data_IF_090671432393
#
_entry.id   IF_090671432393
#
_cell.length_a   1.000
_cell.length_b   1.000
_cell.length_c   1.000
_cell.angle_alpha   90.00
_cell.angle_beta   90.00
_cell.angle_gamma   90.00
#
_symmetry.space_group_name_H-M   'P 1'
#
loop_
_entity.id
_entity.type
_entity.pdbx_description
1 polymer ?
#
# COMPACT_ATOMS: atom_id res chain seq x y z
N UNK A 1 -20.18 -20.79 -7.87
CA UNK A 1 -18.24 -20.56 -7.51
C UNK A 1 -18.14 -20.10 -6.69
N UNK A 2 -18.02 -18.43 -6.24
CA UNK A 2 -18.02 -17.69 -5.53
C UNK A 2 -18.46 -18.14 -4.06
N UNK A 3 -20.28 -18.35 -4.39
CA UNK A 3 -20.56 -18.52 -3.14
C UNK A 3 -20.33 -19.61 -2.38
N UNK A 4 -19.40 -20.34 -2.62
CA UNK A 4 -19.19 -21.56 -2.42
C UNK A 4 -18.40 -21.72 -0.71
N UNK A 5 -18.56 -21.76 0.44
CA UNK A 5 -17.76 -22.17 1.44
C UNK A 5 -16.33 -21.61 1.31
N UNK A 6 -15.63 -22.22 0.64
CA UNK A 6 -14.07 -22.72 0.90
C UNK A 6 -13.88 -21.22 0.36
N UNK A 7 -14.58 -20.80 -0.83
CA UNK A 7 -13.78 -19.63 -1.65
C UNK A 7 -14.00 -18.45 -0.53
N UNK A 8 -15.21 -18.37 0.42
CA UNK A 8 -15.77 -17.21 0.91
C UNK A 8 -14.25 -17.61 2.23
N UNK A 9 -13.88 -18.84 2.59
CA UNK A 9 -13.00 -18.76 3.65
C UNK A 9 -11.09 -18.28 3.40
N UNK A 10 -11.29 -18.74 2.08
CA UNK A 10 -10.14 -18.69 1.80
C UNK A 10 -9.11 -16.89 1.56
N UNK A 11 -8.35 -17.05 2.26
CA UNK A 11 -7.62 -15.62 2.14
C UNK A 11 -6.95 -15.16 0.76
N UNK A 12 -6.40 -13.93 0.62
CA UNK A 12 -5.91 -13.66 -0.41
C UNK A 12 -4.65 -14.36 -0.40
N UNK A 13 -3.85 -14.39 -1.78
CA UNK A 13 -2.71 -15.21 -1.14
C UNK A 13 -1.39 -14.06 -0.76
N UNK A 14 -1.52 -12.75 -1.69
CA UNK A 14 -0.52 -11.69 -0.95
C UNK A 14 -1.30 -11.56 0.22
N UNK A 15 -2.31 -11.93 1.22
CA UNK A 15 -2.39 -11.61 2.64
C UNK A 15 -1.67 -12.88 3.51
N UNK A 16 -1.88 -13.79 2.73
CA UNK A 16 -1.54 -15.43 3.51
C UNK A 16 0.11 -15.39 3.25
N UNK A 17 0.33 -14.84 2.43
CA UNK A 17 1.99 -14.61 2.44
C UNK A 17 2.66 -13.27 2.75
N UNK A 18 2.45 -12.59 3.42
CA UNK A 18 2.37 -10.93 4.05
C UNK A 18 2.11 -11.87 5.49
N UNK A 19 0.92 -11.99 5.62
CA UNK A 19 0.76 -12.93 7.26
C UNK A 19 2.00 -13.96 7.90
N UNK A 20 2.67 -14.74 6.94
CA UNK A 20 3.54 -15.67 7.03
C UNK A 20 4.76 -15.35 7.11
N UNK A 21 5.07 -14.18 6.84
CA UNK A 21 6.71 -13.35 6.92
C UNK A 21 6.09 -12.73 8.25
N UNK A 22 5.37 -12.87 8.97
CA UNK A 22 5.08 -12.40 10.29
C UNK A 22 4.17 -10.91 10.50
N UNK A 23 3.93 -10.51 9.65
CA UNK A 23 3.37 -8.54 9.51
C UNK A 23 2.00 -8.42 9.68
N UNK A 24 1.42 -7.39 9.34
CA UNK A 24 0.09 -7.50 9.54
C UNK A 24 -0.76 -6.62 7.88
N UNK A 25 -1.49 -7.16 7.60
CA UNK A 25 -2.63 -6.42 6.49
C UNK A 25 -3.53 -5.65 7.46
N UNK A 26 -3.49 -4.73 6.85
CA UNK A 26 -4.57 -3.38 6.98
C UNK A 26 -5.25 -3.28 5.93
N UNK A 27 -7.20 -3.35 6.00
CA UNK A 27 -7.60 -3.20 5.03
C UNK A 27 -8.13 -1.74 5.28
N UNK A 28 -7.72 -0.53 4.05
CA UNK A 28 -8.77 0.61 3.87
C UNK A 28 -9.62 0.32 2.74
N UNK A 29 -10.83 1.43 3.06
CA UNK A 29 -12.13 1.48 2.28
C UNK A 29 -11.34 2.03 1.20
N UNK A 30 -12.02 1.85 0.05
CA UNK A 30 -11.67 2.45 -1.31
C UNK A 30 -11.64 3.92 -1.14
N UNK A 31 -12.42 4.27 -0.85
CA UNK A 31 -12.33 5.70 -0.79
C UNK A 31 -11.94 6.09 0.16
N UNK A 32 -11.22 6.07 1.53
CA UNK A 32 -10.45 6.58 2.41
C UNK A 32 -9.14 6.99 2.21
N UNK A 33 -8.36 7.29 1.27
CA UNK A 33 -7.25 7.92 1.18
C UNK A 33 -6.69 8.50 2.47
N UNK A 34 -7.44 9.27 3.03
CA UNK A 34 -7.27 10.08 3.96
C UNK A 34 -6.95 9.28 5.18
N UNK A 35 -7.32 8.22 5.82
CA UNK A 35 -6.97 6.84 6.91
C UNK A 35 -5.79 6.55 6.23
N UNK A 36 -4.83 6.61 5.37
CA UNK A 36 -3.73 5.85 4.92
C UNK A 36 -2.55 6.83 5.59
N UNK A 37 -1.84 6.16 6.48
CA UNK A 37 -0.57 7.11 6.66
C UNK A 37 0.25 7.09 5.89
N UNK A 38 0.04 6.34 4.84
CA UNK A 38 1.78 6.50 4.06
C UNK A 38 1.32 8.07 2.73
N UNK A 39 0.55 8.62 3.13
CA UNK A 39 -0.43 9.56 2.03
C UNK A 39 0.41 10.94 2.84
N UNK A 40 0.11 11.05 4.46
CA UNK A 40 1.02 12.04 4.74
C UNK A 40 2.39 12.24 4.21
N UNK A 41 2.77 11.06 4.11
CA UNK A 41 4.79 10.65 3.98
C UNK A 41 5.18 11.51 2.68
N UNK A 42 4.08 10.34 1.43
CA UNK A 42 3.96 10.98 0.41
C UNK A 42 3.64 12.41 -0.12
N UNK A 43 2.81 12.81 0.26
CA UNK A 43 2.46 14.76 0.41
C UNK A 43 3.76 15.57 0.37
N UNK A 44 4.56 15.06 2.32
CA UNK A 44 5.91 15.27 2.03
C UNK A 44 6.97 15.17 1.26
N UNK A 45 7.15 14.28 0.62
CA UNK A 45 7.91 13.68 -0.13
C UNK A 45 7.86 14.69 -1.37
N UNK A 46 6.78 14.72 -1.84
CA UNK A 46 6.15 15.60 -3.04
C UNK A 46 6.63 16.75 -3.00
N UNK A 47 6.62 17.65 -1.89
CA UNK A 47 6.88 19.09 -1.91
C UNK A 47 8.01 19.32 -1.66
N UNK A 48 8.79 18.29 -1.38
CA UNK A 48 10.53 18.57 -1.04
C UNK A 48 11.18 18.20 -2.48
N UNK A 49 10.72 16.77 -3.07
CA UNK A 49 11.33 17.15 -4.38
C UNK A 49 10.96 17.94 -5.51
N UNK A 50 9.46 18.55 -4.84
CA UNK A 50 9.31 19.51 -6.15
C UNK A 50 10.59 21.21 -5.99
N UNK A 51 10.85 21.19 -4.68
CA UNK A 51 11.82 22.21 -4.44
C UNK A 51 13.31 21.72 -4.52
N UNK A 52 13.85 20.39 -4.81
CA UNK A 52 15.30 20.02 -4.72
C UNK A 52 15.68 18.93 -5.70
N UNK A 53 14.46 18.18 -6.23
CA UNK A 53 15.02 17.37 -7.18
C UNK A 53 15.12 17.69 -8.36
N UNK A 54 15.95 17.10 -9.27
CA UNK A 54 16.06 17.98 -10.96
C UNK A 54 15.31 17.13 -11.20
N UNK A 55 14.50 15.59 -10.63
CA UNK A 55 13.61 15.12 -11.53
C UNK A 55 14.36 13.92 -12.76
N UNK A 56 15.66 14.04 -12.61
CA UNK A 56 16.88 12.85 -13.59
C UNK A 56 17.03 11.86 -12.68
N UNK A 57 16.78 10.81 -13.67
CA UNK A 57 17.21 9.23 -13.36
C UNK A 57 18.41 9.03 -12.20
N UNK A 58 19.33 9.64 -12.74
CA UNK A 58 20.60 9.39 -11.65
C UNK A 58 20.69 10.16 -10.17
N UNK A 59 19.03 11.34 -10.08
CA UNK A 59 19.64 12.18 -9.16
C UNK A 59 18.32 11.48 -8.14
N UNK A 60 18.40 9.86 -8.41
CA UNK A 60 17.14 9.14 -7.74
C UNK A 60 17.82 8.22 -7.52
N UNK A 61 18.82 8.08 -6.94
CA UNK A 61 19.53 6.97 -7.19
C UNK A 61 20.51 7.10 -5.43
#
# INVERSE_FOLDING_TARGET
LSSQPDFQAQKHQLQESIEGAGHQVIFYLVCHCEQNFIEYFRGHAKVYTRTYCEYSYPSLV
#
